data_IF_088955420312
#
_entry.id   IF_088955420312
#
_cell.length_a   1.000
_cell.length_b   1.000
_cell.length_c   1.000
_cell.angle_alpha   90.00
_cell.angle_beta   90.00
_cell.angle_gamma   90.00
#
_symmetry.space_group_name_H-M   'P 1'
#
loop_
_entity.id
_entity.type
_entity.pdbx_description
1 polymer ?
#
# COMPACT_ATOMS: atom_id res chain seq x y z
N UNK A 1 9.45 62.93 -29.84
CA UNK A 1 10.05 61.66 -30.00
C UNK A 1 10.83 61.49 -28.41
N UNK A 2 9.54 60.19 -27.97
CA UNK A 2 9.64 58.97 -28.35
C UNK A 2 11.03 58.55 -27.85
N UNK A 3 11.09 57.08 -27.02
CA UNK A 3 10.26 56.23 -26.48
C UNK A 3 11.03 55.34 -25.05
N UNK A 4 10.27 55.20 -24.20
CA UNK A 4 10.46 53.83 -23.38
C UNK A 4 11.82 53.14 -23.11
N UNK A 5 12.40 53.08 -21.83
CA UNK A 5 13.14 52.05 -21.56
C UNK A 5 12.72 50.68 -21.52
N UNK A 6 12.92 49.70 -21.95
CA UNK A 6 12.46 48.10 -21.59
C UNK A 6 13.46 47.71 -20.24
N UNK A 7 12.51 47.42 -19.18
CA UNK A 7 12.57 46.55 -17.98
C UNK A 7 12.04 45.44 -18.47
N UNK A 8 12.76 44.40 -18.42
CA UNK A 8 12.36 43.04 -18.44
C UNK A 8 12.17 42.19 -17.23
N UNK A 9 11.23 41.81 -17.54
CA UNK A 9 10.54 40.67 -16.45
C UNK A 9 11.18 39.63 -16.30
N UNK A 10 11.69 38.89 -15.45
CA UNK A 10 12.33 37.46 -15.78
C UNK A 10 11.11 36.75 -15.02
N UNK A 11 10.49 36.25 -15.45
CA UNK A 11 9.28 34.35 -15.11
C UNK A 11 10.22 33.66 -14.78
N UNK A 12 10.41 33.24 -13.68
CA UNK A 12 11.58 31.59 -13.37
C UNK A 12 9.90 31.14 -13.33
N UNK A 13 9.71 29.54 -14.41
CA UNK A 13 9.01 28.81 -14.27
C UNK A 13 9.69 27.53 -13.87
N UNK A 14 9.29 27.41 -12.10
CA UNK A 14 9.91 25.99 -11.66
C UNK A 14 8.74 24.93 -11.69
N UNK A 15 8.86 24.33 -12.33
CA UNK A 15 7.93 23.10 -12.52
C UNK A 15 8.83 22.23 -10.61
N UNK A 16 7.71 22.32 -10.22
CA UNK A 16 8.08 21.25 -9.17
C UNK A 16 7.55 20.00 -9.40
N UNK A 17 8.09 18.68 -9.95
CA UNK A 17 7.92 17.77 -10.17
C UNK A 17 7.13 16.96 -8.75
N UNK A 18 5.89 16.70 -8.64
CA UNK A 18 5.44 16.08 -7.86
C UNK A 18 6.01 14.59 -7.61
N UNK A 19 6.41 14.03 -6.75
CA UNK A 19 6.92 12.89 -6.87
C UNK A 19 5.49 11.64 -6.01
N UNK A 20 4.88 11.23 -7.55
CA UNK A 20 4.04 9.96 -7.15
C UNK A 20 3.85 8.91 -6.51
N UNK A 21 3.54 8.94 -5.16
CA UNK A 21 3.64 7.37 -4.48
C UNK A 21 4.22 6.44 -5.40
N UNK A 22 5.12 5.65 -5.21
CA UNK A 22 5.11 4.30 -5.93
C UNK A 22 3.85 3.69 -6.44
N UNK A 23 3.49 3.44 -7.30
CA UNK A 23 2.19 2.39 -7.38
C UNK A 23 2.25 1.08 -6.76
N UNK A 24 1.21 0.18 -5.96
CA UNK A 24 0.86 -1.26 -5.40
C UNK A 24 1.18 -2.09 -6.35
N UNK A 25 2.07 -3.17 -6.80
CA UNK A 25 2.14 -4.22 -7.36
C UNK A 25 0.84 -4.96 -6.81
N UNK A 26 -0.62 -4.81 -7.37
CA UNK A 26 -1.83 -5.97 -7.25
C UNK A 26 -1.47 -6.77 -8.08
N UNK A 27 -1.13 -7.98 -7.33
CA UNK A 27 -1.80 -9.44 -8.10
C UNK A 27 -3.18 -9.72 -7.50
N UNK A 28 -3.86 -10.38 -8.71
CA UNK A 28 -4.79 -11.09 -8.85
C UNK A 28 -5.96 -9.90 -8.91
N UNK A 29 -7.22 -10.58 -9.99
CA UNK A 29 -8.51 -10.07 -9.99
C UNK A 29 -9.71 -10.48 -9.46
N UNK A 30 -10.18 -9.32 -8.75
CA UNK A 30 -11.35 -9.39 -8.82
C UNK A 30 -12.41 -10.01 -9.04
N UNK A 31 -12.81 -11.66 -8.63
CA UNK A 31 -14.15 -12.17 -9.74
C UNK A 31 -15.00 -13.07 -8.24
N UNK A 32 -14.62 -12.90 -6.73
CA UNK A 32 -15.31 -13.50 -6.18
C UNK A 32 -14.90 -12.65 -4.56
N UNK A 33 -15.44 -13.24 -3.68
CA UNK A 33 -14.92 -12.90 -2.15
C UNK A 33 -15.29 -14.01 -1.56
N UNK A 34 -14.18 -13.66 -0.04
CA UNK A 34 -14.79 -14.70 0.75
C UNK A 34 -14.11 -14.45 2.54
N UNK A 35 -14.44 -14.49 3.68
CA UNK A 35 -14.17 -14.16 4.78
C UNK A 35 -12.80 -14.82 5.63
N UNK A 36 -12.14 -15.95 4.55
CA UNK A 36 -11.05 -16.29 5.21
C UNK A 36 -9.62 -15.21 4.67
N UNK A 37 -8.87 -15.13 5.73
CA UNK A 37 -8.61 -15.27 7.39
C UNK A 37 -9.26 -14.63 8.54
N UNK A 38 -9.36 -12.74 7.54
CA UNK A 38 -9.61 -11.83 8.45
C UNK A 38 -11.17 -11.59 9.02
N UNK A 39 -11.76 -12.05 8.34
CA UNK A 39 -13.50 -11.80 8.50
C UNK A 39 -14.51 -13.03 9.16
N UNK A 40 -14.21 -14.23 8.85
CA UNK A 40 -14.76 -15.47 9.15
C UNK A 40 -14.68 -16.15 10.39
N UNK A 41 -15.66 -16.14 11.48
CA UNK A 41 -14.60 -16.32 13.23
C UNK A 41 -14.62 -18.44 12.78
N UNK A 42 -15.22 -18.53 11.98
CA UNK A 42 -15.51 -19.90 11.88
C UNK A 42 -14.27 -21.05 11.70
N UNK A 43 -13.11 -20.19 11.00
CA UNK A 43 -12.14 -21.46 10.29
C UNK A 43 -10.78 -20.78 10.97
N UNK A 44 -9.81 -21.69 10.29
CA UNK A 44 -8.74 -21.90 11.25
C UNK A 44 -7.55 -21.21 11.21
N UNK A 45 -6.81 -21.17 12.46
CA UNK A 45 -4.99 -20.67 12.64
C UNK A 45 -4.47 -19.87 11.64
N UNK A 46 -4.21 -20.82 10.53
CA UNK A 46 -3.63 -20.72 9.69
C UNK A 46 -4.06 -20.65 8.12
N UNK A 47 -3.89 -19.30 7.52
CA UNK A 47 -3.60 -19.10 6.06
C UNK A 47 -2.45 -19.10 5.47
N UNK A 48 -2.29 -19.39 4.52
CA UNK A 48 -1.15 -19.51 2.93
C UNK A 48 -1.63 -18.66 2.17
N UNK A 49 -0.95 -18.34 1.43
CA UNK A 49 -0.98 -17.76 0.11
C UNK A 49 0.69 -18.03 -0.46
N UNK A 50 0.96 -18.30 -1.74
CA UNK A 50 2.10 -17.97 -2.62
C UNK A 50 1.62 -17.00 -3.81
N UNK A 51 2.58 -16.25 -4.12
CA UNK A 51 2.45 -15.71 -5.27
C UNK A 51 3.52 -15.92 -6.66
N UNK A 52 3.34 -15.72 -7.75
CA UNK A 52 3.90 -15.74 -8.49
C UNK A 52 5.47 -15.08 -9.17
N UNK A 53 6.21 -15.71 -8.74
CA UNK A 53 7.29 -14.52 -8.80
C UNK A 53 7.57 -13.64 -10.50
N UNK A 54 6.44 -14.19 -11.40
CA UNK A 54 6.59 -13.43 -12.63
C UNK A 54 5.42 -12.24 -12.40
N UNK A 55 4.65 -12.42 -11.70
CA UNK A 55 3.47 -11.21 -11.66
C UNK A 55 4.58 -9.90 -10.91
N UNK A 56 5.59 -10.01 -10.26
CA UNK A 56 6.58 -9.00 -10.26
C UNK A 56 7.61 -8.33 -10.84
N UNK A 57 7.44 -7.31 -11.69
CA UNK A 57 8.11 -6.70 -12.68
C UNK A 57 9.78 -6.53 -12.45
N UNK A 58 10.03 -6.47 -11.08
CA UNK A 58 11.50 -6.25 -9.97
C UNK A 58 11.17 -6.35 -8.91
N UNK A 59 12.44 -6.33 -8.04
CA UNK A 59 12.10 -6.83 -6.74
C UNK A 59 11.21 -5.46 -6.07
N UNK A 60 10.71 -5.46 -4.89
CA UNK A 60 9.84 -4.41 -3.88
C UNK A 60 10.57 -4.59 -2.84
N UNK A 61 10.50 -3.41 -2.11
CA UNK A 61 10.79 -3.76 -0.81
C UNK A 61 8.91 -3.20 0.10
N UNK A 62 8.60 -4.37 0.53
CA UNK A 62 6.81 -4.50 1.08
C UNK A 62 7.03 -3.64 2.43
N UNK A 63 6.17 -2.41 2.69
CA UNK A 63 5.65 -2.02 3.62
C UNK A 63 4.36 -2.20 4.06
N UNK A 64 3.32 -2.27 3.34
CA UNK A 64 1.73 -2.31 3.67
C UNK A 64 1.21 -3.59 2.75
N UNK A 65 0.38 -4.39 3.35
CA UNK A 65 0.00 -4.73 2.65
C UNK A 65 -1.61 -4.64 2.71
N UNK A 66 -2.40 -4.83 1.40
CA UNK A 66 -3.64 -4.41 1.22
C UNK A 66 -4.17 -5.26 0.67
N UNK A 67 -5.51 -5.70 1.36
CA UNK A 67 -6.40 -6.59 0.85
C UNK A 67 -7.97 -5.64 0.40
N UNK A 68 -8.25 -5.81 -0.68
CA UNK A 68 -9.59 -5.19 -1.56
C UNK A 68 -11.38 -5.79 -0.79
N UNK A 69 -11.83 -5.06 -1.16
CA UNK A 69 -13.21 -5.36 -0.87
C UNK A 69 -14.51 -4.91 -1.49
N UNK A 70 -14.33 -5.10 -3.08
CA UNK A 70 -14.53 -4.63 -3.88
C UNK A 70 -16.27 -5.75 -4.00
N UNK A 71 -16.10 -6.83 -4.21
CA UNK A 71 -17.12 -7.76 -4.83
C UNK A 71 -17.53 -7.93 -3.50
N UNK A 72 -17.73 -7.58 -2.24
CA UNK A 72 -18.64 -7.38 -1.07
C UNK A 72 -18.21 -6.55 -0.31
N UNK A 73 -18.29 -4.96 -0.78
CA UNK A 73 -18.46 -4.09 0.48
C UNK A 73 -18.70 -3.61 1.43
N UNK A 74 -18.11 -3.24 2.28
CA UNK A 74 -18.54 -3.57 3.87
C UNK A 74 -17.68 -4.48 4.48
N UNK A 75 -17.85 -4.33 5.96
CA UNK A 75 -17.78 -5.20 7.03
C UNK A 75 -16.64 -4.55 7.74
N UNK A 76 -16.87 -5.96 8.76
CA UNK A 76 -15.56 -5.37 10.09
C UNK A 76 -14.86 -6.62 9.94
N UNK A 77 -13.34 -6.39 9.75
CA UNK A 77 -12.69 -7.24 10.18
C UNK A 77 -12.76 -8.44 11.55
N UNK A 78 -12.36 -9.10 11.93
CA UNK A 78 -12.30 -10.00 13.23
C UNK A 78 -11.07 -9.64 13.89
N UNK A 79 -11.67 -9.20 15.35
CA UNK A 79 -11.21 -9.07 16.81
C UNK A 79 -10.03 -10.60 16.95
N UNK A 80 -9.24 -9.57 17.59
CA UNK A 80 -7.93 -10.82 18.02
C UNK A 80 -6.43 -10.31 17.92
N UNK A 81 -5.18 -10.84 18.11
CA UNK A 81 -3.95 -10.94 17.67
C UNK A 81 -3.66 -11.68 16.06
N UNK A 82 -3.45 -11.35 15.29
CA UNK A 82 -2.92 -11.70 13.88
C UNK A 82 -1.56 -11.46 14.01
N UNK A 83 -0.57 -12.47 13.23
CA UNK A 83 0.57 -12.51 12.87
C UNK A 83 1.43 -12.88 11.27
N UNK A 84 1.36 -11.41 10.78
CA UNK A 84 1.86 -12.23 9.17
C UNK A 84 3.14 -12.16 9.07
N UNK A 85 3.91 -13.40 8.30
CA UNK A 85 5.16 -13.61 8.32
C UNK A 85 4.98 -13.75 6.45
N UNK A 86 6.26 -13.38 5.64
CA UNK A 86 6.77 -12.67 4.18
C UNK A 86 8.11 -14.00 4.35
N UNK A 87 8.23 -14.57 3.25
CA UNK A 87 9.16 -15.83 3.00
C UNK A 87 9.15 -16.05 1.67
N UNK A 88 10.30 -16.45 0.76
CA UNK A 88 10.76 -16.91 -0.64
C UNK A 88 10.90 -18.22 -0.38
N UNK A 89 9.62 -18.91 -1.07
CA UNK A 89 9.44 -20.31 -1.58
C UNK A 89 9.95 -21.20 -2.92
N UNK A 90 9.82 -22.32 -3.36
CA UNK A 90 9.97 -23.01 -4.55
C UNK A 90 8.76 -23.03 -5.00
N UNK A 91 7.84 -23.21 -3.87
CA UNK A 91 6.64 -23.94 -4.04
C UNK A 91 5.86 -23.55 -5.24
N UNK A 92 5.50 -24.35 -6.28
CA UNK A 92 4.96 -24.20 -7.68
C UNK A 92 3.56 -23.67 -7.26
N UNK A 93 2.89 -22.74 -8.28
CA UNK A 93 1.43 -22.32 -7.85
C UNK A 93 0.35 -23.05 -7.85
N UNK A 94 0.21 -24.00 -9.06
CA UNK A 94 -0.19 -24.82 -9.59
C UNK A 94 -0.58 -25.89 -9.00
N UNK A 95 0.35 -26.37 -8.03
CA UNK A 95 0.20 -27.29 -6.80
C UNK A 95 0.30 -26.79 -6.26
N UNK A 96 0.34 -26.39 -5.64
CA UNK A 96 0.37 -25.43 -4.23
C UNK A 96 -0.69 -26.23 -3.15
N UNK A 97 -0.47 -26.89 -2.91
CA UNK A 97 -1.73 -27.55 -1.93
C UNK A 97 -0.16 -28.58 -0.83
N UNK A 98 -1.24 -27.89 0.37
CA UNK A 98 -0.98 -27.86 1.63
C UNK A 98 -1.85 -29.31 2.37
N UNK A 99 -1.97 -30.06 1.65
CA UNK A 99 -2.55 -31.52 2.59
C UNK A 99 -2.03 -32.07 3.49
N UNK A 100 -0.91 -31.62 3.63
CA UNK A 100 0.15 -31.71 4.82
C UNK A 100 0.24 -30.41 5.66
N UNK A 101 -0.39 -29.77 5.85
CA UNK A 101 -0.94 -28.65 6.50
C UNK A 101 0.14 -27.72 5.96
N UNK A 102 0.01 -26.39 6.94
CA UNK A 102 0.25 -25.11 7.16
C UNK A 102 1.58 -25.30 7.42
N UNK A 103 3.10 -24.78 7.01
CA UNK A 103 4.34 -24.80 8.04
C UNK A 103 4.51 -23.04 8.22
N UNK A 104 5.82 -23.26 8.94
CA UNK A 104 6.19 -21.80 9.49
C UNK A 104 7.51 -22.34 10.44
N UNK A 105 8.80 -21.65 9.61
CA UNK A 105 10.22 -22.12 9.98
C UNK A 105 10.27 -20.86 10.30
N UNK A 106 12.16 -21.06 10.40
CA UNK A 106 13.20 -20.02 10.65
C UNK A 106 13.31 -18.60 9.64
N UNK A 107 12.89 -19.27 8.38
CA UNK A 107 13.34 -18.46 7.21
C UNK A 107 12.36 -17.63 7.30
N UNK A 108 11.05 -17.51 7.81
CA UNK A 108 10.10 -16.57 7.71
C UNK A 108 10.50 -15.20 8.40
N UNK A 109 10.33 -14.01 7.85
CA UNK A 109 9.87 -12.94 8.38
C UNK A 109 8.81 -12.41 9.14
N UNK A 110 9.00 -12.17 10.28
CA UNK A 110 7.70 -11.47 10.98
C UNK A 110 7.44 -10.37 10.64
N UNK A 111 6.51 -10.00 9.54
CA UNK A 111 6.36 -8.42 9.12
C UNK A 111 5.25 -7.59 9.95
N UNK A 112 4.21 -8.45 10.64
CA UNK A 112 3.29 -7.75 11.34
C UNK A 112 2.73 -8.67 12.42
N UNK A 113 2.67 -8.10 13.69
CA UNK A 113 2.28 -8.87 14.97
C UNK A 113 0.95 -7.60 15.68
N UNK A 114 -0.16 -8.34 16.11
CA UNK A 114 -1.43 -6.92 16.25
C UNK A 114 -2.59 -7.26 16.31
N UNK A 115 -3.47 -6.08 16.27
CA UNK A 115 -5.23 -6.09 15.89
C UNK A 115 -4.91 -5.67 14.44
N UNK A 116 -6.07 -6.16 13.45
CA UNK A 116 -6.11 -6.01 12.38
C UNK A 116 -6.75 -4.67 12.71
N UNK A 117 -6.15 -3.40 11.85
CA UNK A 117 -6.87 -2.08 11.22
C UNK A 117 -8.55 -1.97 11.02
N UNK A 118 -8.88 -1.23 10.88
CA UNK A 118 -10.31 -0.83 9.80
C UNK A 118 -10.35 -1.11 8.98
N UNK A 119 -11.26 -1.11 8.16
CA UNK A 119 -11.47 -1.44 6.65
C UNK A 119 -11.89 0.34 6.62
N UNK A 120 -11.11 0.85 5.26
CA UNK A 120 -11.28 1.62 4.89
C UNK A 120 -10.94 2.19 3.67
N UNK A 121 -12.01 2.76 3.11
CA UNK A 121 -11.87 3.23 1.03
C UNK A 121 -12.21 1.97 0.26
N UNK A 122 -12.74 0.74 1.43
CA UNK A 122 -13.04 -0.85 0.44
C UNK A 122 -11.26 -1.05 0.24
N UNK A 123 -10.28 -1.52 1.51
CA UNK A 123 -9.05 -1.82 1.58
C UNK A 123 -8.96 -1.88 3.13
N UNK A 124 -8.54 -3.25 2.85
CA UNK A 124 -7.72 -3.78 4.83
C UNK A 124 -6.30 -3.33 4.43
N UNK A 125 -6.00 -2.08 4.62
CA UNK A 125 -4.35 -1.93 4.56
C UNK A 125 -3.82 -2.21 5.99
N UNK A 126 -2.83 -3.15 6.01
CA UNK A 126 -2.16 -3.50 6.96
C UNK A 126 -0.58 -2.54 6.96
N UNK A 127 -0.55 -1.84 7.69
CA UNK A 127 1.06 -1.44 7.86
C UNK A 127 1.94 -2.55 8.51
N UNK A 128 3.31 -3.07 7.54
CA UNK A 128 4.35 -3.62 8.16
C UNK A 128 5.43 -2.69 9.21
N UNK A 129 5.15 -3.70 10.62
CA UNK A 129 5.98 -3.29 11.65
C UNK A 129 7.45 -3.41 11.11
N UNK A 130 7.80 -4.72 10.30
CA UNK A 130 9.30 -4.59 9.72
C UNK A 130 8.78 -4.87 8.30
N UNK A 131 9.52 -4.34 7.48
CA UNK A 131 9.75 -4.23 6.35
C UNK A 131 10.33 -5.32 5.11
N UNK A 132 9.76 -6.47 4.10
CA UNK A 132 10.19 -7.01 3.45
C UNK A 132 10.56 -6.94 2.45
N UNK A 133 12.08 -7.42 2.50
CA UNK A 133 12.71 -7.06 0.84
C UNK A 133 12.44 -8.43 -0.22
N UNK A 134 11.77 -7.70 -0.75
CA UNK A 134 11.46 -8.71 -1.99
C UNK A 134 12.21 -8.88 -3.01
N UNK A 135 12.81 -9.95 -3.49
CA UNK A 135 13.76 -10.20 -4.43
C UNK A 135 12.95 -11.68 -5.22
N UNK A 136 11.96 -11.19 -6.95
CA UNK A 136 11.52 -12.91 -7.41
C UNK A 136 12.58 -13.15 -8.47
N UNK A 137 13.75 -13.34 -8.33
CA UNK A 137 14.50 -14.42 -8.72
C UNK A 137 15.24 -15.28 -8.06
N UNK A 138 14.17 -14.86 -6.64
CA UNK A 138 14.86 -16.08 -5.58
C UNK A 138 13.53 -16.90 -5.45
N UNK A 139 12.40 -16.74 -6.06
CA UNK A 139 11.84 -17.46 -5.80
C UNK A 139 10.22 -16.94 -5.75
N UNK A 140 9.08 -18.00 -5.46
CA UNK A 140 7.63 -17.18 -5.51
C UNK A 140 7.62 -16.51 -3.90
N UNK A 141 6.95 -15.30 -3.78
CA UNK A 141 6.37 -15.15 -2.41
C UNK A 141 5.46 -15.55 -1.57
N UNK A 142 5.75 -15.90 -0.30
CA UNK A 142 4.91 -17.04 0.05
C UNK A 142 4.31 -15.93 1.43
N UNK A 143 2.99 -15.36 1.70
CA UNK A 143 2.93 -14.94 2.97
C UNK A 143 1.75 -16.07 4.00
N UNK A 144 2.38 -15.96 5.12
CA UNK A 144 1.76 -16.83 5.99
C UNK A 144 0.83 -16.05 7.00
N UNK A 145 -0.55 -16.04 7.16
CA UNK A 145 -1.01 -15.56 8.42
C UNK A 145 -1.58 -16.39 9.56
N UNK A 146 -1.35 -16.36 10.14
CA UNK A 146 -1.62 -16.88 11.60
C UNK A 146 -2.62 -16.00 12.76
N UNK A 147 -3.35 -16.53 12.85
CA UNK A 147 -4.36 -15.86 14.16
C UNK A 147 -4.25 -17.13 15.02
N UNK A 148 -5.01 -16.06 16.26
CA UNK A 148 -4.46 -16.93 18.04
C UNK A 148 -5.97 -17.02 18.68
N UNK A 149 -6.69 -15.87 18.19
CA UNK A 149 -8.40 -15.67 18.60
C UNK A 149 -9.19 -15.60 17.65
N UNK A 150 -10.62 -16.58 17.70
CA UNK A 150 -11.59 -16.22 16.77
C UNK A 150 -12.68 -15.83 17.27
N UNK A 151 -11.90 -14.00 17.07
CA UNK A 151 -12.83 -13.32 17.27
C UNK A 151 -13.70 -12.62 16.94
N UNK A 152 -14.97 -11.69 17.56
CA UNK A 152 -15.72 -11.30 16.29
C UNK A 152 -15.52 -10.28 15.16
N UNK A 153 -16.50 -10.28 14.34
CA UNK A 153 -16.24 -9.96 12.84
C UNK A 153 -16.97 -10.56 11.83
N UNK A 154 -16.96 -9.85 11.17
CA UNK A 154 -17.92 -10.35 9.55
C UNK A 154 -16.87 -9.23 8.57
N UNK A 155 -16.48 -9.69 7.50
CA UNK A 155 -15.35 -9.40 6.42
C UNK A 155 -15.52 -10.34 5.57
N UNK A 156 -15.38 -9.91 3.78
CA UNK A 156 -15.67 -10.35 2.66
C UNK A 156 -14.72 -9.87 2.06
N UNK A 157 -13.52 -10.38 1.50
CA UNK A 157 -12.36 -9.82 0.90
C UNK A 157 -11.79 -10.66 -0.40
N UNK A 158 -12.25 -9.93 -2.05
CA UNK A 158 -11.98 -9.97 -3.16
C UNK A 158 -10.72 -10.97 -3.12
N UNK A 159 -11.46 -12.18 -3.96
CA UNK A 159 -10.47 -13.15 -4.40
C UNK A 159 -10.69 -13.14 -5.84
N UNK A 160 -9.34 -14.20 -6.38
CA UNK A 160 -8.93 -14.20 -7.61
C UNK A 160 -9.00 -15.99 -7.66
N UNK A 161 -10.01 -16.45 -8.34
CA UNK A 161 -10.41 -17.94 -8.73
C UNK A 161 -9.27 -18.25 -10.10
N UNK A 162 -8.49 -17.55 -10.39
CA UNK A 162 -6.89 -17.49 -11.17
C UNK A 162 -6.74 -18.77 -11.88
N UNK A 163 -7.08 -20.27 -11.20
CA UNK A 163 -7.20 -21.32 -11.16
C UNK A 163 -5.44 -21.79 -11.17
N UNK A 164 -4.69 -20.95 -10.36
CA UNK A 164 -2.84 -21.35 -9.41
C UNK A 164 -2.26 -20.35 -10.73
N UNK A 165 -2.49 -19.62 -11.77
CA UNK A 165 -1.42 -18.66 -12.01
C UNK A 165 -0.96 -17.98 -11.87
N UNK A 166 -1.57 -16.70 -10.91
CA UNK A 166 -0.84 -15.39 -10.62
C UNK A 166 -0.53 -15.79 -8.73
N UNK A 167 -1.60 -16.52 -8.16
CA UNK A 167 -1.65 -16.73 -6.82
C UNK A 167 -2.57 -17.95 -6.66
N UNK A 168 -1.94 -18.78 -5.77
CA UNK A 168 -2.67 -20.05 -4.95
C UNK A 168 -2.72 -20.03 -3.55
N UNK A 169 -3.69 -20.84 -2.87
CA UNK A 169 -3.44 -20.55 -1.34
C UNK A 169 -3.68 -21.89 -0.84
N UNK A 170 -3.27 -22.28 0.55
CA UNK A 170 -3.99 -23.35 1.49
C UNK A 170 -4.51 -22.32 2.52
N UNK A 171 -6.01 -22.81 2.76
CA UNK A 171 -6.59 -22.59 4.09
C UNK A 171 -6.79 -23.88 4.86
N UNK A 172 -6.77 -23.77 5.77
CA UNK A 172 -7.32 -25.41 6.81
C UNK A 172 -8.94 -25.96 6.19
N UNK A 173 -9.43 -25.33 5.40
CA UNK A 173 -10.89 -25.53 4.41
C UNK A 173 -10.51 -26.20 3.06
N UNK A 174 -11.28 -27.69 3.10
CA UNK A 174 -10.19 -28.37 2.35
C UNK A 174 -10.87 -28.89 0.45
N UNK A 175 -11.09 -27.62 0.41
CA UNK A 175 -11.91 -27.43 -1.03
C UNK A 175 -11.81 -26.71 -1.99
N UNK A 176 -11.36 -25.53 -1.62
CA UNK A 176 -10.67 -24.13 -2.46
C UNK A 176 -9.11 -23.67 -2.58
N UNK A 177 -8.01 -25.12 -3.24
CA UNK A 177 -7.19 -24.73 -3.98
C UNK A 177 -7.38 -23.74 -5.31
N UNK A 178 -5.99 -23.50 -5.50
CA UNK A 178 -6.28 -22.64 -6.66
C UNK A 178 -7.05 -21.62 -7.35
N UNK A 179 -7.22 -20.79 -5.87
CA UNK A 179 -7.65 -19.12 -5.61
C UNK A 179 -6.76 -18.73 -4.53
N UNK A 180 -6.93 -17.15 -4.66
CA UNK A 180 -6.14 -16.57 -3.68
C UNK A 180 -6.92 -14.83 -3.18
N UNK A 181 -6.32 -14.32 -2.40
CA UNK A 181 -7.02 -13.01 -1.93
C UNK A 181 -6.47 -12.08 -3.28
N UNK A 182 -7.29 -10.97 -3.55
CA UNK A 182 -6.01 -10.22 -4.44
C UNK A 182 -5.41 -9.44 -3.40
N UNK A 183 -4.11 -8.73 -4.04
CA UNK A 183 -3.67 -8.77 -2.51
C UNK A 183 -2.75 -7.64 -3.17
N UNK A 184 -2.39 -6.55 -2.69
CA UNK A 184 -2.03 -5.00 -3.12
C UNK A 184 -0.22 -5.54 -1.72
N UNK A 185 0.70 -5.08 -2.92
CA UNK A 185 2.25 -5.04 -2.11
C UNK A 185 2.19 -3.55 -2.21
N UNK A 186 2.99 -3.33 -1.50
CA UNK A 186 2.85 -1.26 -1.23
C UNK A 186 4.08 -1.25 -0.58
N UNK A 187 4.75 -0.08 -1.42
CA UNK A 187 6.39 0.69 -0.68
C UNK A 187 5.84 1.78 -0.40
N UNK A 188 6.04 1.88 1.23
CA UNK A 188 5.57 3.05 2.12
C UNK A 188 6.99 3.95 1.80
N UNK A 189 6.57 4.80 0.65
CA UNK A 189 7.49 6.07 0.81
C UNK A 189 6.70 6.76 1.50
N UNK A 190 7.27 7.38 2.72
CA UNK A 190 6.96 8.72 3.52
C UNK A 190 6.16 9.84 2.46
N UNK A 191 5.20 10.48 2.78
CA UNK A 191 4.86 11.51 2.30
C UNK A 191 5.21 12.36 2.51
N UNK A 192 5.95 12.56 2.32
CA UNK A 192 7.12 14.00 2.98
C UNK A 192 6.34 15.32 3.11
N UNK A 193 5.37 16.08 4.18
CA UNK A 193 4.98 17.11 3.92
C UNK A 193 5.85 17.67 3.06
N UNK A 194 4.76 18.57 1.96
CA UNK A 194 6.03 18.76 1.09
C UNK A 194 6.41 20.55 1.64
N UNK A 195 8.20 20.39 1.41
CA UNK A 195 8.55 21.42 1.83
C UNK A 195 8.46 22.11 0.22
N UNK A 196 7.62 21.86 -0.83
CA UNK A 196 6.84 22.99 -1.82
C UNK A 196 5.84 24.00 -0.89
N UNK A 197 5.05 23.67 -0.05
CA UNK A 197 3.82 23.83 0.98
C UNK A 197 4.28 25.13 1.21
N UNK A 198 5.06 25.16 2.34
CA UNK A 198 6.49 25.71 3.38
C UNK A 198 7.30 27.26 1.90
N UNK A 199 8.03 26.65 0.85
CA UNK A 199 8.17 27.62 -0.37
C UNK A 199 7.13 28.63 -0.97
N UNK A 200 5.60 27.52 -1.34
CA UNK A 200 4.93 28.42 -1.73
C UNK A 200 4.23 29.67 -0.88
N UNK A 201 4.03 29.08 0.58
CA UNK A 201 3.45 30.25 1.46
C UNK A 201 4.33 31.29 1.25
N UNK A 202 5.62 30.81 1.99
CA UNK A 202 7.05 32.28 1.89
C UNK A 202 6.97 32.69 0.60
N UNK A 203 7.37 32.50 -0.62
CA UNK A 203 7.16 32.53 -1.81
C UNK A 203 6.07 33.66 -2.23
N UNK A 204 4.66 33.20 -1.65
CA UNK A 204 3.35 34.10 -2.21
C UNK A 204 3.45 35.55 -1.01
N UNK A 205 3.76 35.35 0.03
CA UNK A 205 3.99 36.33 1.07
C UNK A 205 4.82 36.89 1.05
N UNK A 206 5.65 36.75 0.71
CA UNK A 206 7.37 37.60 -0.18
C UNK A 206 6.85 38.03 -1.59
N UNK A 207 6.00 37.79 -2.57
CA UNK A 207 5.42 38.42 -3.44
C UNK A 207 4.71 39.59 -2.81
N UNK A 208 3.48 39.24 -1.78
CA UNK A 208 2.78 40.70 -1.68
C UNK A 208 3.00 41.50 -0.51
N UNK A 209 3.89 40.80 0.09
CA UNK A 209 5.13 41.64 1.17
C UNK A 209 5.83 43.02 -0.08
N UNK A 210 6.77 42.24 -0.81
CA UNK A 210 7.40 42.85 -1.93
C UNK A 210 6.69 43.77 -2.69
N UNK A 211 5.32 43.76 -2.87
CA UNK A 211 4.75 44.64 -3.78
C UNK A 211 4.19 45.55 -2.92
N UNK A 212 3.39 45.37 -1.66
CA UNK A 212 3.32 46.35 -0.35
C UNK A 212 4.24 47.62 -0.51
N UNK A 213 5.48 46.85 -0.14
CA UNK A 213 6.54 47.21 0.10
C UNK A 213 7.44 48.78 -1.18
N UNK A 214 6.94 48.12 -2.30
CA UNK A 214 7.36 49.09 -3.34
C UNK A 214 6.69 50.30 -3.54
N UNK A 215 5.41 50.58 -3.20
CA UNK A 215 4.53 51.18 -3.22
C UNK A 215 4.48 52.61 -2.40
N UNK A 216 5.75 52.19 -1.37
CA UNK A 216 5.73 53.20 -0.54
C UNK A 216 7.11 53.90 -0.38
N UNK A 217 7.57 54.15 -1.42
CA UNK A 217 8.92 54.76 -2.04
C UNK A 217 7.86 56.68 -2.40
N UNK A 218 8.22 57.45 -1.76
CA UNK A 218 8.49 58.84 -1.98
C UNK A 218 6.78 59.31 -1.96
N UNK A 219 6.31 60.01 -0.50
CA UNK A 219 5.73 61.04 -0.50
C UNK A 219 6.78 62.22 -0.19
N UNK A 220 6.81 63.20 -1.27
CA UNK A 220 7.76 64.42 -0.35
C UNK A 220 6.60 65.61 -0.04
N UNK A 221 7.20 66.11 1.11
CA UNK A 221 6.54 67.16 1.56
C UNK A 221 6.74 68.49 1.81
N UNK A 222 6.46 69.32 0.76
CA UNK A 222 7.16 70.73 0.66
C UNK A 222 6.11 71.42 1.53
N UNK A 223 6.98 72.14 2.43
CA UNK A 223 6.26 73.00 3.03
C UNK A 223 6.16 74.24 2.63
N UNK A 224 5.14 75.88 2.60
CA UNK A 224 5.34 77.08 2.61
C UNK A 224 4.83 77.31 3.65
#
# INVERSE_FOLDING_TARGET
>A
MSKFLFQAAAAAFCAAAALSPAQAVVIGSADSSNGIPFGDPGFGYYYQQVYNASSFGSGINIRQLSFYNSQTPGGTPRTGSFQIYLSTTSAAIDTFDTSAGAWLDASFTQVFDGALPVLADGQLDIDLSQAFDYDPTQGNLLLTIRSFDLGSGRLFLDTDKNSGLTNSRFSAYPYDWNQGLVTGFNEHLPAVPEPATWAMMITGFGMVGGAIRRRRASVSVSFA
#
